data_IF_244364269514
#
_entry.id   IF_244364269514
#
_cell.length_a   1.000
_cell.length_b   1.000
_cell.length_c   1.000
_cell.angle_alpha   90.00
_cell.angle_beta   90.00
_cell.angle_gamma   90.00
#
_symmetry.space_group_name_H-M   'P 1'
#
loop_
_entity.id
_entity.type
_entity.pdbx_description
1 polymer ?
#
# COMPACT_ATOMS: atom_id res chain seq x y z
N UNK A 1 -0.24 13.37 -4.18
CA UNK A 1 -1.01 13.78 -3.32
C UNK A 1 -0.31 15.31 -2.69
N UNK A 2 0.88 15.02 -2.38
CA UNK A 2 1.98 15.92 -1.90
C UNK A 2 2.22 17.69 -2.67
N UNK A 3 1.97 17.63 -4.55
CA UNK A 3 1.67 18.91 -4.79
C UNK A 3 0.94 19.18 -5.23
N UNK A 4 -0.57 18.49 -4.41
CA UNK A 4 -1.53 18.65 -4.98
C UNK A 4 -1.82 20.18 -4.15
N UNK A 5 -2.23 21.26 -5.18
CA UNK A 5 -2.03 22.78 -4.60
C UNK A 5 -3.42 23.25 -4.81
N UNK A 6 -4.19 22.64 -5.38
CA UNK A 6 -6.46 22.59 -5.44
C UNK A 6 -6.94 22.16 -5.59
N UNK A 7 -8.11 22.20 -5.23
CA UNK A 7 -9.16 21.26 -4.53
C UNK A 7 -9.24 20.45 -5.66
N UNK A 8 -9.01 20.50 -7.11
CA UNK A 8 -9.21 19.56 -8.38
C UNK A 8 -7.95 18.92 -8.04
N UNK A 9 -6.89 18.77 -8.11
CA UNK A 9 -6.06 18.30 -8.39
C UNK A 9 -5.96 17.19 -7.19
N UNK A 10 -6.37 17.43 -6.14
CA UNK A 10 -6.53 16.59 -4.85
C UNK A 10 -7.17 15.34 -5.27
N UNK A 11 -8.50 15.64 -5.60
CA UNK A 11 -10.06 14.89 -6.30
C UNK A 11 -9.38 14.26 -7.46
N UNK A 12 -8.59 14.77 -8.17
CA UNK A 12 -8.57 13.85 -9.53
C UNK A 12 -7.21 12.67 -8.72
N UNK A 13 -6.64 12.73 -7.74
CA UNK A 13 -5.24 12.10 -7.41
C UNK A 13 -6.34 10.82 -6.95
N UNK A 14 -6.59 11.49 -5.96
CA UNK A 14 -7.56 10.53 -5.24
C UNK A 14 -8.51 9.31 -5.87
N UNK A 15 -9.29 10.02 -7.00
CA UNK A 15 -9.99 9.09 -7.45
C UNK A 15 -8.99 8.22 -8.38
N UNK A 16 -7.58 8.75 -8.99
CA UNK A 16 -7.13 7.40 -9.72
C UNK A 16 -6.28 6.76 -8.74
N UNK A 17 -6.00 7.12 -7.57
CA UNK A 17 -5.83 6.08 -6.68
C UNK A 17 -6.45 5.22 -6.15
N UNK A 18 -7.91 5.95 -5.97
CA UNK A 18 -9.09 5.04 -5.66
C UNK A 18 -9.33 3.88 -7.20
N UNK A 19 -9.08 4.36 -8.03
CA UNK A 19 -9.28 3.35 -9.39
C UNK A 19 -8.23 2.21 -9.21
N UNK A 20 -7.01 2.75 -9.19
CA UNK A 20 -5.75 1.94 -8.89
C UNK A 20 -5.65 0.70 -8.15
N UNK A 21 -6.31 0.87 -6.52
CA UNK A 21 -6.66 0.43 -5.86
C UNK A 21 -8.13 -0.62 -5.77
N UNK A 22 -8.93 -0.10 -6.29
CA UNK A 22 -10.10 -0.95 -6.70
C UNK A 22 -9.88 -2.53 -7.12
N UNK A 23 -9.11 -2.86 -8.00
CA UNK A 23 -8.89 -4.29 -7.84
C UNK A 23 -8.01 -5.05 -7.52
N UNK A 24 -7.68 -4.20 -6.76
CA UNK A 24 -6.82 -5.30 -5.57
C UNK A 24 -7.65 -6.25 -4.98
N UNK A 25 -8.69 -5.89 -4.24
CA UNK A 25 -9.60 -6.95 -3.31
C UNK A 25 -9.88 -8.00 -4.38
N UNK A 26 -11.07 -7.83 -5.10
CA UNK A 26 -11.71 -9.27 -6.38
C UNK A 26 -10.27 -9.88 -6.52
N UNK A 27 -8.98 -9.47 -7.36
CA UNK A 27 -7.86 -9.71 -7.91
C UNK A 27 -7.26 -10.90 -6.81
N UNK A 28 -7.33 -10.40 -5.58
CA UNK A 28 -6.50 -10.98 -4.15
C UNK A 28 -7.54 -12.62 -3.94
N UNK A 29 -9.05 -12.42 -4.07
CA UNK A 29 -10.11 -13.85 -3.56
C UNK A 29 -9.74 -14.38 -4.93
N UNK A 30 -9.65 -14.03 -6.51
CA UNK A 30 -9.69 -14.64 -7.31
C UNK A 30 -8.47 -15.46 -7.43
N UNK A 31 -6.90 -15.20 -6.84
CA UNK A 31 -6.14 -15.69 -7.29
C UNK A 31 -5.76 -16.70 -5.81
N UNK A 32 -5.97 -16.55 -4.66
CA UNK A 32 -6.53 -17.07 -3.89
C UNK A 32 -7.28 -18.68 -3.51
N UNK A 33 -8.52 -18.16 -4.32
CA UNK A 33 -9.44 -18.95 -4.82
C UNK A 33 -8.53 -20.72 -5.83
N UNK A 34 -7.86 -19.73 -6.51
CA UNK A 34 -7.07 -20.66 -7.89
C UNK A 34 -5.78 -21.84 -7.06
N UNK A 35 -5.76 -20.76 -6.10
CA UNK A 35 -3.94 -21.24 -5.50
C UNK A 35 -4.58 -22.15 -4.40
N UNK A 36 -5.45 -21.95 -3.38
CA UNK A 36 -5.70 -22.81 -2.42
C UNK A 36 -6.54 -23.79 -2.44
N UNK A 37 -6.60 -24.89 -1.52
CA UNK A 37 -7.77 -25.47 -1.48
C UNK A 37 -8.74 -25.32 -0.21
N UNK A 38 -10.61 -25.35 -0.47
CA UNK A 38 -11.04 -24.66 -0.25
C UNK A 38 -11.34 -24.96 1.47
N UNK A 39 -10.76 -25.48 2.24
CA UNK A 39 -10.45 -25.86 3.49
C UNK A 39 -9.57 -24.67 4.18
N UNK A 40 -8.77 -23.82 3.63
CA UNK A 40 -7.75 -23.30 3.49
C UNK A 40 -7.77 -21.87 3.11
N UNK A 41 -9.20 -21.95 2.18
CA UNK A 41 -9.00 -20.36 1.85
C UNK A 41 -9.71 -19.83 2.92
N UNK A 42 -10.14 -19.77 3.82
CA UNK A 42 -10.78 -19.20 4.97
C UNK A 42 -9.70 -18.48 5.86
N UNK A 43 -8.76 -19.17 6.31
CA UNK A 43 -7.88 -18.91 7.10
C UNK A 43 -6.88 -17.57 6.34
N UNK A 44 -6.72 -18.50 5.22
CA UNK A 44 -5.76 -17.02 4.26
C UNK A 44 -6.75 -15.73 3.98
N UNK A 45 -8.29 -16.11 3.82
CA UNK A 45 -8.91 -14.82 3.76
C UNK A 45 -8.89 -13.88 5.12
N UNK A 46 -8.81 -14.59 6.01
CA UNK A 46 -8.73 -14.15 7.51
C UNK A 46 -7.14 -12.94 7.86
N UNK A 47 -6.18 -13.82 7.58
CA UNK A 47 -5.19 -13.41 7.09
C UNK A 47 -4.81 -12.16 6.57
N UNK A 48 -5.49 -11.68 5.04
CA UNK A 48 -5.56 -10.93 4.52
C UNK A 48 -6.75 -9.82 4.99
N UNK A 49 -7.92 -9.95 5.68
CA UNK A 49 -8.67 -9.07 6.13
C UNK A 49 -7.92 -8.54 7.88
N UNK A 50 -6.75 -9.12 8.63
CA UNK A 50 -6.10 -8.55 9.53
C UNK A 50 -4.71 -7.45 8.69
N UNK A 51 -4.62 -7.32 7.82
CA UNK A 51 -3.71 -6.43 6.96
C UNK A 51 -4.47 -4.78 7.06
N UNK A 52 -5.86 -4.43 7.34
CA UNK A 52 -6.39 -3.52 7.00
C UNK A 52 -6.34 -3.05 8.50
N UNK A 53 -6.56 -3.75 9.65
CA UNK A 53 -6.52 -3.25 11.34
C UNK A 53 -5.23 -2.83 11.59
N UNK A 54 -4.43 -3.97 11.20
CA UNK A 54 -2.78 -3.74 11.54
C UNK A 54 -2.15 -2.56 10.42
N UNK A 55 -2.45 -2.63 9.71
CA UNK A 55 -2.09 -1.15 8.66
C UNK A 55 -2.49 0.13 9.29
N UNK A 56 -4.02 0.24 9.90
CA UNK A 56 -4.53 1.22 10.96
C UNK A 56 -3.95 1.31 12.03
N UNK A 57 -3.16 0.55 12.63
CA UNK A 57 -2.94 0.53 13.96
C UNK A 57 -1.36 0.76 14.41
N UNK A 58 -0.84 0.76 12.94
CA UNK A 58 0.64 1.13 12.80
C UNK A 58 0.63 2.63 11.94
N UNK A 59 -0.36 2.56 11.12
CA UNK A 59 -0.15 4.13 9.84
C UNK A 59 -0.52 5.19 10.89
N UNK A 60 -1.59 4.78 11.79
CA UNK A 60 -2.05 5.77 12.44
C UNK A 60 -1.22 6.50 13.49
N UNK A 61 -0.18 6.38 14.18
CA UNK A 61 0.83 6.68 14.93
C UNK A 61 1.58 7.37 14.03
N UNK A 62 2.23 6.23 12.89
CA UNK A 62 3.16 7.14 12.18
C UNK A 62 2.67 8.21 11.24
N UNK A 63 1.78 8.29 10.55
CA UNK A 63 1.02 9.71 10.12
C UNK A 63 0.88 10.57 11.31
N UNK A 64 1.01 10.37 12.40
CA UNK A 64 0.04 11.48 13.68
C UNK A 64 2.25 11.89 13.79
N UNK A 65 3.10 11.02 13.78
CA UNK A 65 4.55 11.69 14.06
C UNK A 65 5.13 12.39 12.68
N UNK A 66 4.40 12.10 11.64
CA UNK A 66 4.65 12.87 10.18
C UNK A 66 4.09 14.02 9.87
N UNK A 67 2.95 14.25 10.81
CA UNK A 67 1.99 15.62 11.00
C UNK A 67 2.77 16.75 11.55
N UNK A 68 3.56 15.93 12.98
CA UNK A 68 4.10 16.83 13.91
C UNK A 68 5.46 17.50 13.15
N UNK A 69 5.58 16.78 11.90
CA UNK A 69 7.09 17.82 11.20
C UNK A 69 6.66 19.46 10.17
N UNK A 70 5.65 19.84 10.82
CA UNK A 70 5.45 20.89 10.51
C UNK A 70 6.23 22.06 10.11
N UNK A 71 6.53 23.04 8.84
CA UNK A 71 7.45 23.69 8.88
C UNK A 71 8.88 23.12 8.73
N UNK A 72 9.53 21.92 9.17
CA UNK A 72 10.15 21.06 7.62
C UNK A 72 10.72 21.57 6.51
N UNK A 73 11.51 21.85 6.29
CA UNK A 73 12.02 23.14 5.19
C UNK A 73 10.96 23.80 4.53
N UNK A 74 10.47 24.31 5.86
CA UNK A 74 9.22 25.03 4.87
C UNK A 74 7.80 24.43 4.44
N UNK A 75 7.84 23.29 4.27
CA UNK A 75 6.43 22.91 4.36
C UNK A 75 5.55 21.91 5.01
N UNK A 76 4.24 22.19 4.95
CA UNK A 76 3.39 21.62 5.80
C UNK A 76 3.41 20.11 6.35
N UNK A 77 3.03 19.77 7.21
CA UNK A 77 3.93 18.25 7.60
C UNK A 77 2.92 16.99 6.93
N UNK A 78 1.80 17.39 6.38
CA UNK A 78 0.83 16.54 5.23
C UNK A 78 1.81 16.28 4.00
N UNK A 79 2.44 17.28 3.15
CA UNK A 79 3.45 16.95 2.61
C UNK A 79 4.32 15.70 2.99
N UNK A 80 5.02 15.93 3.95
CA UNK A 80 5.74 14.91 4.39
C UNK A 80 5.33 13.53 4.47
N UNK A 81 4.16 13.57 5.06
CA UNK A 81 3.08 12.31 5.23
C UNK A 81 3.33 11.71 3.99
N UNK A 82 2.60 12.47 3.10
CA UNK A 82 2.33 11.39 1.52
C UNK A 82 3.73 10.92 1.10
N UNK A 83 4.96 11.86 0.85
CA UNK A 83 5.78 11.76 0.10
C UNK A 83 6.80 10.58 0.88
N UNK A 84 6.97 10.19 2.33
CA UNK A 84 7.44 9.16 3.22
C UNK A 84 7.04 7.65 3.23
N UNK A 85 5.32 8.13 3.15
CA UNK A 85 4.90 6.84 3.01
C UNK A 85 4.32 6.39 1.82
N UNK A 86 4.45 7.25 0.66
CA UNK A 86 4.16 7.04 -1.18
C UNK A 86 5.70 6.13 -1.42
N UNK A 87 6.89 6.76 -0.93
CA UNK A 87 8.27 6.13 -1.03
C UNK A 87 8.29 4.96 -0.06
N UNK A 88 7.68 4.61 1.15
CA UNK A 88 7.89 3.28 1.53
C UNK A 88 7.08 2.09 1.15
N UNK A 89 5.77 2.67 0.36
CA UNK A 89 4.89 1.77 -0.67
C UNK A 89 5.51 1.49 -1.63
N UNK A 90 6.64 2.60 -2.43
CA UNK A 90 7.15 2.18 -4.10
C UNK A 90 8.37 1.08 -3.58
N UNK A 91 8.61 1.42 -2.67
CA UNK A 91 9.72 0.77 -2.00
C UNK A 91 9.52 -0.91 -1.68
N UNK A 92 8.56 -1.02 -0.94
CA UNK A 92 7.78 -2.50 -0.77
C UNK A 92 7.54 -3.04 -1.90
N UNK A 93 7.13 -2.39 -3.01
CA UNK A 93 6.46 -2.93 -4.07
C UNK A 93 7.96 -3.30 -5.20
N UNK A 94 8.61 -2.31 -5.22
CA UNK A 94 10.21 -2.82 -5.75
C UNK A 94 11.03 -4.35 -5.22
N UNK A 95 11.15 -3.88 -3.83
CA UNK A 95 11.50 -5.16 -2.96
C UNK A 95 10.69 -6.69 -3.38
N UNK A 96 9.70 -6.71 -3.30
CA UNK A 96 8.95 -8.00 -3.66
C UNK A 96 8.56 -8.17 -5.07
N UNK A 97 9.08 -7.30 -6.05
CA UNK A 97 9.02 -8.01 -7.68
C UNK A 97 10.52 -8.19 -7.46
N UNK A 98 11.54 -7.94 -7.39
CA UNK A 98 12.69 -8.28 -7.41
C UNK A 98 13.38 -9.37 -6.16
N UNK A 99 12.50 -9.52 -5.33
CA UNK A 99 12.08 -10.97 -4.65
C UNK A 99 11.86 -12.06 -5.49
N UNK A 100 10.86 -12.12 -6.24
CA UNK A 100 10.23 -12.74 -6.88
C UNK A 100 11.13 -13.30 -7.95
N UNK A 101 11.74 -12.08 -8.73
CA UNK A 101 12.49 -12.25 -9.82
C UNK A 101 13.79 -13.43 -9.60
N UNK A 102 14.08 -12.69 -8.19
CA UNK A 102 15.75 -13.76 -7.72
C UNK A 102 15.01 -15.46 -7.17
N UNK A 103 13.56 -15.49 -6.68
CA UNK A 103 13.63 -17.02 -6.06
C UNK A 103 13.04 -17.67 -7.49
N UNK A 104 12.52 -17.17 -8.71
CA UNK A 104 12.56 -17.84 -10.22
C UNK A 104 13.63 -18.48 -10.71
N UNK A 105 14.75 -18.09 -10.26
CA UNK A 105 15.87 -18.58 -11.00
C UNK A 105 16.79 -20.36 -10.60
N UNK A 106 16.07 -20.61 -9.40
CA UNK A 106 16.32 -21.86 -9.05
C UNK A 106 16.00 -22.93 -8.78
N UNK A 107 14.64 -22.88 -10.02
CA UNK A 107 13.94 -24.04 -10.71
C UNK A 107 13.84 -24.17 -12.40
N UNK A 108 14.87 -23.66 -13.00
CA UNK A 108 15.17 -24.00 -14.40
C UNK A 108 16.56 -23.93 -14.72
N UNK A 109 16.85 -25.27 -14.08
CA UNK A 109 17.74 -26.55 -14.36
C UNK A 109 17.82 -27.82 -13.90
#
# INVERSE_FOLDING_TARGET
MAWADTEAKFLIVRTLLGAAEAGFFPGMIYLTSQWFPQRNRASIMGLFYMGAPLALTLGSPLSGALLEMHGFMGHPGWFWMFVIEGLLAVGAGYSHSFGLMTHRSRHVF
#
